data_IF_657887634962
#
_entry.id   IF_657887634962
#
_cell.length_a   1.000
_cell.length_b   1.000
_cell.length_c   1.000
_cell.angle_alpha   90.00
_cell.angle_beta   90.00
_cell.angle_gamma   90.00
#
_symmetry.space_group_name_H-M   'P 1'
#
loop_
_entity.id
_entity.type
_entity.pdbx_description
1 polymer ?
#
# COMPACT_ATOMS: atom_id res chain seq x y z
N UNK A 1 17.03 -14.55 -19.71
CA UNK A 1 17.55 -13.27 -19.05
C UNK A 1 17.35 -11.89 -19.70
N UNK A 2 16.76 -10.90 -18.81
CA UNK A 2 16.69 -9.33 -18.83
C UNK A 2 15.62 -9.17 -19.93
N UNK A 3 14.33 -9.64 -19.50
CA UNK A 3 13.21 -8.29 -19.29
C UNK A 3 13.57 -7.62 -17.84
N UNK A 4 14.49 -6.55 -18.00
CA UNK A 4 14.43 -5.59 -17.06
C UNK A 4 13.02 -4.96 -17.36
N UNK A 5 12.13 -5.06 -16.47
CA UNK A 5 10.97 -4.09 -16.56
C UNK A 5 11.31 -2.63 -16.53
N UNK A 6 11.31 -1.91 -17.95
CA UNK A 6 11.67 -0.77 -18.11
C UNK A 6 10.88 -0.15 -17.60
N UNK A 7 11.11 0.53 -16.28
CA UNK A 7 10.13 1.49 -15.90
C UNK A 7 10.05 2.67 -16.61
N UNK A 8 8.62 2.31 -16.99
CA UNK A 8 7.85 3.33 -18.42
C UNK A 8 8.23 4.58 -17.16
N UNK A 9 8.88 6.09 -17.42
CA UNK A 9 8.99 6.93 -16.97
C UNK A 9 7.77 7.98 -17.18
N UNK A 10 6.58 7.33 -16.59
CA UNK A 10 5.28 8.16 -16.94
C UNK A 10 5.34 9.41 -16.22
N UNK A 11 5.88 10.95 -16.31
CA UNK A 11 5.56 12.34 -15.99
C UNK A 11 4.36 12.21 -15.14
N UNK A 12 4.37 12.82 -13.68
CA UNK A 12 3.23 12.72 -12.67
C UNK A 12 3.36 14.13 -13.13
N UNK A 13 2.59 14.64 -13.99
CA UNK A 13 1.42 15.57 -14.32
C UNK A 13 0.88 16.08 -13.33
N UNK A 14 1.52 17.33 -12.65
CA UNK A 14 0.32 18.09 -11.27
C UNK A 14 0.32 17.03 -10.25
N UNK A 15 1.87 16.26 -9.89
CA UNK A 15 1.98 16.23 -7.68
C UNK A 15 3.05 17.02 -7.55
N UNK A 16 3.12 17.86 -6.65
CA UNK A 16 4.10 18.50 -6.08
C UNK A 16 5.36 17.60 -5.65
N UNK A 17 6.34 17.89 -5.57
CA UNK A 17 7.27 16.81 -5.69
C UNK A 17 7.19 17.38 -3.56
N UNK A 18 7.45 18.35 -3.08
CA UNK A 18 7.26 18.36 -1.76
C UNK A 18 6.05 17.82 -1.30
N UNK A 19 4.50 17.76 -1.54
CA UNK A 19 3.70 16.97 -1.13
C UNK A 19 3.68 15.57 -1.43
N UNK A 20 4.68 15.07 -2.47
CA UNK A 20 4.88 13.42 -2.38
C UNK A 20 5.80 13.50 -1.26
N UNK A 21 7.14 14.35 -0.82
CA UNK A 21 8.13 14.42 0.35
C UNK A 21 6.98 14.12 1.15
N UNK A 22 6.62 15.11 1.86
CA UNK A 22 5.53 15.28 3.03
C UNK A 22 4.15 13.92 2.92
N UNK A 23 3.56 13.46 1.87
CA UNK A 23 3.39 12.12 1.77
C UNK A 23 3.81 11.26 2.08
N UNK A 24 5.29 10.81 1.89
CA UNK A 24 6.47 9.69 2.33
C UNK A 24 6.20 9.40 4.00
N UNK A 25 7.05 10.74 4.01
CA UNK A 25 7.33 11.16 5.84
C UNK A 25 6.25 10.87 6.68
N UNK A 26 4.85 11.41 6.01
CA UNK A 26 3.38 10.35 6.78
C UNK A 26 3.24 9.53 6.34
N UNK A 27 3.73 8.58 6.00
CA UNK A 27 3.42 6.89 5.85
C UNK A 27 4.61 6.55 6.30
N UNK A 28 5.70 6.88 6.86
CA UNK A 28 6.81 6.17 7.74
C UNK A 28 6.33 6.60 9.23
N UNK A 29 5.78 7.66 9.11
CA UNK A 29 5.12 7.81 10.72
C UNK A 29 3.95 7.32 11.16
N UNK A 30 2.80 6.38 10.29
CA UNK A 30 1.93 5.74 10.00
C UNK A 30 2.36 4.19 10.53
N UNK A 31 3.61 3.85 9.47
CA UNK A 31 4.04 2.79 9.70
C UNK A 31 4.86 2.07 11.37
N UNK A 32 5.53 3.72 11.75
CA UNK A 32 5.95 3.80 13.20
C UNK A 32 4.66 3.05 14.08
N UNK A 33 3.55 3.86 14.11
CA UNK A 33 2.27 3.66 15.16
C UNK A 33 1.66 2.00 14.50
N UNK A 34 1.60 1.87 13.57
CA UNK A 34 1.38 0.73 13.53
C UNK A 34 2.31 -0.54 14.35
N UNK A 35 3.36 -0.51 14.10
CA UNK A 35 4.74 -1.60 14.51
C UNK A 35 4.67 -1.17 16.08
N UNK A 36 4.01 -0.21 16.71
CA UNK A 36 4.28 -0.06 18.21
C UNK A 36 2.21 -0.86 18.21
N UNK A 37 0.98 -0.83 17.57
CA UNK A 37 0.39 -1.50 17.83
C UNK A 37 0.56 -2.64 17.78
N UNK A 38 1.17 -3.73 16.96
CA UNK A 38 1.63 -4.82 17.13
C UNK A 38 2.60 -5.30 17.71
N UNK A 39 3.28 -4.13 18.58
CA UNK A 39 3.89 -4.73 20.15
C UNK A 39 3.25 -5.02 20.91
N UNK A 40 1.65 -4.13 20.96
CA UNK A 40 1.00 -4.07 22.13
C UNK A 40 0.35 -5.45 21.95
N UNK A 41 -0.07 -5.75 20.99
CA UNK A 41 -1.01 -7.14 20.44
C UNK A 41 0.10 -8.22 20.76
N UNK A 42 1.48 -8.25 20.37
CA UNK A 42 2.18 -9.69 21.59
C UNK A 42 2.08 -9.28 22.38
N UNK A 43 2.18 -8.41 23.54
CA UNK A 43 2.58 -8.17 24.62
C UNK A 43 1.13 -8.82 25.45
N UNK A 44 0.31 -8.12 24.70
CA UNK A 44 -1.28 -8.88 25.34
C UNK A 44 -1.18 -10.56 25.60
N UNK A 45 -0.67 -11.00 24.35
CA UNK A 45 -0.32 -12.40 24.39
C UNK A 45 0.31 -13.50 25.50
N UNK A 46 1.59 -12.34 26.44
CA UNK A 46 2.00 -13.22 27.07
C UNK A 46 1.47 -12.40 28.76
N UNK A 47 0.92 -11.50 28.38
CA UNK A 47 0.57 -11.12 30.03
C UNK A 47 -1.21 -10.80 30.45
N UNK A 48 -1.72 -12.13 29.65
CA UNK A 48 -3.20 -12.10 29.95
C UNK A 48 -3.76 -12.53 31.27
N UNK A 49 -2.85 -12.94 32.19
CA UNK A 49 -2.93 -13.60 33.88
C UNK A 49 -2.02 -12.04 34.64
N UNK A 50 -2.19 -11.18 34.42
CA UNK A 50 -1.81 -9.99 35.42
C UNK A 50 -2.60 -8.75 35.11
N UNK A 51 -3.83 -8.63 35.67
CA UNK A 51 -4.98 -8.17 35.57
C UNK A 51 -4.28 -6.29 35.14
N UNK A 52 -3.32 -5.75 36.03
CA UNK A 52 -3.24 -4.39 35.84
C UNK A 52 -2.07 -4.17 34.85
N UNK A 53 -1.32 -4.75 34.10
CA UNK A 53 -0.95 -4.54 33.24
C UNK A 53 -1.22 -4.87 31.65
N UNK A 54 -2.17 -5.88 31.91
CA UNK A 54 -3.33 -6.60 30.70
C UNK A 54 -3.88 -5.05 30.08
N UNK A 55 -4.43 -4.78 31.38
CA UNK A 55 -5.24 -3.19 31.48
C UNK A 55 -4.49 -2.39 30.77
N UNK A 56 -3.28 -2.21 30.88
CA UNK A 56 -2.09 -0.76 30.91
C UNK A 56 -2.61 -1.11 29.53
N UNK A 57 -2.25 -2.24 28.91
CA UNK A 57 -2.04 -2.92 27.36
C UNK A 57 -3.28 -2.45 26.50
N UNK A 58 -4.00 -2.52 27.04
CA UNK A 58 -5.63 -2.43 26.17
C UNK A 58 -5.65 -0.60 26.36
N UNK A 59 -5.20 -0.07 27.09
CA UNK A 59 -5.65 1.41 27.59
C UNK A 59 -4.56 2.05 26.43
N UNK A 60 -3.17 1.44 25.93
CA UNK A 60 -2.29 1.80 25.00
C UNK A 60 -2.62 1.36 23.79
N UNK A 61 -3.43 0.23 23.57
CA UNK A 61 -3.87 -0.50 22.36
C UNK A 61 -5.31 0.73 21.73
N UNK A 62 -6.17 1.11 22.71
CA UNK A 62 -7.18 1.89 22.63
C UNK A 62 -6.98 3.53 21.86
N UNK A 63 -5.27 3.84 22.15
CA UNK A 63 -5.23 5.18 22.20
C UNK A 63 -4.50 4.82 20.37
N UNK A 64 -3.81 3.97 20.12
CA UNK A 64 -2.71 3.50 18.85
C UNK A 64 -4.01 3.68 18.24
N UNK A 65 -5.32 2.57 18.52
CA UNK A 65 -6.05 2.88 17.00
C UNK A 65 -6.42 4.31 16.84
N UNK A 66 -7.19 4.58 17.85
CA UNK A 66 -7.19 5.98 17.56
C UNK A 66 -6.60 7.02 17.03
N UNK A 67 -5.34 7.01 17.47
CA UNK A 67 -4.05 7.74 16.61
C UNK A 67 -3.84 7.32 14.77
N UNK A 68 -4.44 5.85 15.04
CA UNK A 68 -3.85 5.63 13.24
C UNK A 68 -5.47 5.73 12.83
N UNK A 69 -6.37 5.99 13.17
CA UNK A 69 -7.74 6.51 12.41
C UNK A 69 -7.57 7.72 12.13
N UNK A 70 -7.51 8.82 12.96
CA UNK A 70 -6.78 10.12 12.71
C UNK A 70 -5.62 10.45 11.75
N UNK A 71 -4.69 9.44 11.52
CA UNK A 71 -3.63 9.80 10.90
C UNK A 71 -4.05 9.47 9.33
N UNK A 72 -4.26 7.93 9.39
CA UNK A 72 -4.27 7.71 8.13
C UNK A 72 -5.81 8.79 7.14
N UNK A 73 -6.63 9.12 8.25
CA UNK A 73 -8.02 10.10 7.83
C UNK A 73 -7.03 11.03 6.94
N UNK A 74 -6.33 11.64 7.82
CA UNK A 74 -5.16 12.82 7.38
C UNK A 74 -4.98 12.47 6.62
N UNK A 75 -4.33 11.66 6.29
CA UNK A 75 -3.14 11.51 4.70
C UNK A 75 -3.91 10.90 4.03
N UNK A 76 -5.14 10.66 4.16
CA UNK A 76 -6.46 10.40 2.91
C UNK A 76 -6.74 11.83 2.49
N UNK A 77 -6.90 12.62 3.31
CA UNK A 77 -7.40 14.00 3.10
C UNK A 77 -6.63 14.84 2.42
N UNK A 78 -5.39 15.22 3.24
CA UNK A 78 -4.13 15.36 2.46
C UNK A 78 -3.30 15.49 1.34
N UNK A 79 -3.50 14.19 0.93
CA UNK A 79 -2.44 13.70 -0.42
C UNK A 79 -3.65 12.93 -0.82
N UNK A 80 -4.62 13.48 -1.15
CA UNK A 80 -5.95 12.38 -1.96
C UNK A 80 -5.73 12.30 -3.09
N UNK A 81 -4.93 13.49 -4.17
CA UNK A 81 -4.62 13.79 -5.05
C UNK A 81 -3.45 12.79 -5.24
N UNK A 82 -2.53 12.82 -4.55
CA UNK A 82 -1.38 11.86 -4.76
C UNK A 82 -2.16 10.10 -4.97
N UNK A 83 -2.95 9.61 -4.09
CA UNK A 83 -3.27 8.48 -3.66
C UNK A 83 -4.14 8.35 -5.21
N UNK A 84 -4.87 9.33 -5.36
CA UNK A 84 -5.94 9.24 -6.83
C UNK A 84 -5.08 9.00 -8.32
N UNK A 85 -3.68 9.59 -8.29
CA UNK A 85 -3.01 9.20 -9.30
C UNK A 85 -2.43 7.96 -9.26
N UNK A 86 -1.79 7.69 -8.17
CA UNK A 86 -1.12 6.31 -8.08
C UNK A 86 -2.64 4.93 -8.09
N UNK A 87 -3.44 5.38 -7.82
CA UNK A 87 -4.90 4.39 -8.16
C UNK A 87 -4.75 4.37 -9.52
N UNK A 88 -5.40 5.21 -10.31
CA UNK A 88 -5.32 5.64 -11.56
C UNK A 88 -4.35 5.01 -12.37
N UNK A 89 -2.98 4.88 -12.32
CA UNK A 89 -2.26 4.35 -12.61
C UNK A 89 -2.05 2.68 -12.14
N UNK A 90 -2.32 2.69 -11.57
CA UNK A 90 -2.43 0.93 -10.86
C UNK A 90 -4.02 0.19 -11.75
N UNK A 91 -4.40 1.07 -11.96
CA UNK A 91 -5.78 0.45 -12.52
C UNK A 91 -5.16 0.52 -14.22
N UNK A 92 -5.01 1.58 -14.79
CA UNK A 92 -4.24 1.59 -16.51
C UNK A 92 -3.20 -0.06 -16.18
N UNK A 93 -2.30 0.32 -15.18
CA UNK A 93 -1.55 -1.10 -15.37
C UNK A 93 -2.21 -2.38 -15.37
N UNK A 94 -3.25 -2.42 -14.82
CA UNK A 94 -4.22 -3.95 -14.65
C UNK A 94 -4.68 -4.24 -15.92
N UNK A 95 -5.00 -2.89 -16.91
CA UNK A 95 -6.04 -2.69 -18.12
C UNK A 95 -4.94 -3.58 -19.46
N UNK A 96 -3.68 -2.86 -18.83
CA UNK A 96 -2.85 -3.20 -20.18
C UNK A 96 -2.45 -4.54 -19.95
N UNK A 97 -2.20 -5.31 -19.01
CA UNK A 97 -1.89 -6.36 -18.64
C UNK A 97 -3.18 -7.40 -19.37
N UNK A 98 -4.76 -6.85 -19.01
CA UNK A 98 -5.33 -7.44 -19.41
C UNK A 98 -5.58 -7.33 -20.70
N UNK A 99 -5.46 -6.38 -21.44
CA UNK A 99 -5.14 -6.62 -22.99
C UNK A 99 -4.06 -7.00 -23.78
N UNK A 100 -3.07 -7.12 -23.10
CA UNK A 100 -1.24 -8.16 -23.38
C UNK A 100 -2.18 -9.65 -23.65
N UNK A 101 -2.63 -10.46 -22.46
CA UNK A 101 -3.41 -11.84 -22.10
C UNK A 101 -4.34 -12.01 -23.39
N UNK A 102 -5.31 -10.87 -23.53
CA UNK A 102 -6.21 -10.74 -24.27
C UNK A 102 -5.30 -11.11 -25.90
N UNK A 103 -4.31 -10.67 -26.31
CA UNK A 103 -3.50 -10.45 -27.49
C UNK A 103 -2.77 -11.70 -27.25
N UNK A 104 -2.77 -12.38 -26.66
CA UNK A 104 -2.07 -13.47 -26.95
C UNK A 104 -2.61 -14.64 -27.18
N UNK A 105 -3.81 -14.99 -26.51
CA UNK A 105 -4.90 -15.55 -26.10
C UNK A 105 -5.75 -16.13 -27.86
N UNK A 106 -5.45 -14.60 -28.27
CA UNK A 106 -6.17 -14.10 -30.00
C UNK A 106 -5.32 -14.41 -30.91
N UNK A 107 -3.99 -14.93 -30.54
CA UNK A 107 -3.11 -15.61 -31.29
C UNK A 107 -3.39 -17.35 -31.94
N UNK A 108 -3.75 -17.60 -32.48
CA UNK A 108 -4.31 -18.03 -33.49
C UNK A 108 -2.72 -19.64 -32.87
N UNK A 109 -3.20 -20.78 -32.94
CA UNK A 109 -2.43 -21.87 -32.57
C UNK A 109 -1.21 -21.96 -34.12
N UNK A 110 -0.09 -22.16 -34.10
CA UNK A 110 0.28 -22.10 -35.88
C UNK A 110 0.21 -23.61 -35.89
N UNK A 111 -0.90 -23.92 -36.58
CA UNK A 111 -0.70 -24.66 -37.66
C UNK A 111 0.96 -25.66 -37.48
N UNK A 112 0.79 -27.09 -37.21
CA UNK A 112 2.33 -28.06 -37.69
C UNK A 112 2.51 -27.75 -39.19
N UNK A 113 3.73 -27.50 -39.81
CA UNK A 113 4.07 -27.45 -40.82
C UNK A 113 3.81 -28.70 -41.30
N UNK A 114 2.71 -29.74 -42.00
CA UNK A 114 3.35 -31.00 -42.90
C UNK A 114 4.53 -31.31 -43.60
N UNK A 115 5.22 -32.23 -43.32
CA UNK A 115 6.77 -32.11 -44.06
C UNK A 115 6.04 -33.41 -45.52
#
# INVERSE_FOLDING_TARGET
MDSEDRVETIEIENINIQDLKDYFIALDELEDVCDDLVECYKKEQIYYLEEDKFNMLLEEESELVEALFEMSSDIKTKYKDILDAFRIRAIERQRRRRVEISKELSKKPRAPKDN
#
